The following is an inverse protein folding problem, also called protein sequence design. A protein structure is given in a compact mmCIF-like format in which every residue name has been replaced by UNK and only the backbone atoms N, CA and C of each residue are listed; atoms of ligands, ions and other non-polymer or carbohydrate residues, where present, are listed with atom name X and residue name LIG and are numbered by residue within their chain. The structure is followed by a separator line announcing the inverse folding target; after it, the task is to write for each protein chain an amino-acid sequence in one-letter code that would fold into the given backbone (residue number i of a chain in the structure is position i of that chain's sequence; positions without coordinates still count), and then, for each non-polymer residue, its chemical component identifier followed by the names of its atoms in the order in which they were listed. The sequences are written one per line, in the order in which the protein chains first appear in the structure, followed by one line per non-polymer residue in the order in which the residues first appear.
data_IF_505388398759
#
_entry.id   IF_505388398759
#
_cell.length_a   1.000
_cell.length_b   1.000
_cell.length_c   1.000
_cell.angle_alpha   90.00
_cell.angle_beta   90.00
_cell.angle_gamma   90.00
#
_symmetry.space_group_name_H-M   'P 1'
#
loop_
_entity.id
_entity.type
_entity.pdbx_description
1 polymer ?
#
# COMPACT_ATOMS: atom_id res chain seq x y z
N UNK A 1 -16.63 2.34 20.85
CA UNK A 1 -15.68 2.38 20.68
C UNK A 1 -15.58 3.62 20.00
N UNK A 2 -14.80 4.88 19.44
CA UNK A 2 -15.14 5.91 18.44
C UNK A 2 -15.83 5.56 17.07
N UNK A 3 -15.18 4.75 16.56
CA UNK A 3 -15.46 4.39 15.42
C UNK A 3 -16.96 3.90 14.89
N UNK A 4 -17.72 3.39 16.23
CA UNK A 4 -19.23 2.45 16.46
C UNK A 4 -20.20 3.98 15.97
N UNK A 5 -19.92 4.85 16.59
CA UNK A 5 -20.78 5.89 16.05
C UNK A 5 -20.45 6.94 14.88
N UNK A 6 -19.04 6.94 14.20
CA UNK A 6 -18.45 7.69 13.14
C UNK A 6 -18.97 7.50 11.99
N UNK A 7 -19.04 8.63 11.34
CA UNK A 7 -19.39 8.36 9.72
C UNK A 7 -18.18 8.71 8.82
N UNK A 8 -17.74 7.90 8.18
CA UNK A 8 -16.38 7.36 7.49
C UNK A 8 -16.91 8.48 5.98
N UNK A 9 -16.17 8.98 5.34
CA UNK A 9 -15.60 9.61 4.22
C UNK A 9 -14.27 8.62 3.61
N UNK A 10 -14.81 7.86 2.40
CA UNK A 10 -13.93 6.97 1.48
C UNK A 10 -13.47 8.23 0.39
N UNK A 11 -12.06 8.09 0.15
CA UNK A 11 -11.23 8.48 -0.96
C UNK A 11 -9.97 6.77 -1.64
N UNK A 12 -10.60 6.86 -2.93
CA UNK A 12 -9.25 6.10 -3.64
C UNK A 12 -8.41 6.95 -4.05
N UNK A 13 -7.25 7.49 -3.51
CA UNK A 13 -5.94 8.79 -3.53
C UNK A 13 -5.94 8.71 -4.88
N UNK A 14 -5.26 7.29 -5.44
CA UNK A 14 -4.54 7.10 -6.90
C UNK A 14 -5.60 7.49 -8.06
N UNK A 15 -6.58 7.17 -7.68
CA UNK A 15 -7.90 7.97 -8.96
C UNK A 15 -8.28 9.39 -8.14
N UNK A 16 -8.63 9.77 -7.41
CA UNK A 16 -8.91 11.29 -6.76
C UNK A 16 -8.04 12.37 -6.87
N UNK A 17 -6.86 11.62 -6.86
CA UNK A 17 -5.59 12.80 -7.21
C UNK A 17 -5.20 12.81 -8.75
N UNK A 18 -5.65 12.14 -9.38
CA UNK A 18 -5.47 12.15 -11.19
C UNK A 18 -3.38 11.69 -11.05
N UNK A 19 -3.51 10.61 -10.28
CA UNK A 19 -2.30 9.51 -10.24
C UNK A 19 -2.07 9.14 -11.73
N UNK A 20 -0.85 8.82 -12.52
CA UNK A 20 -0.56 8.27 -13.59
C UNK A 20 -1.31 6.40 -12.90
N UNK A 21 -1.45 5.32 -14.02
CA UNK A 21 -2.04 3.92 -13.59
C UNK A 21 -0.73 3.35 -13.48
N UNK A 22 -0.26 3.28 -14.20
CA UNK A 22 1.24 2.82 -13.44
C UNK A 22 2.67 3.73 -12.88
N UNK A 23 3.09 2.95 -12.21
CA UNK A 23 4.28 3.92 -11.22
C UNK A 23 5.01 4.13 -11.70
N UNK A 24 5.15 5.07 -12.43
CA UNK A 24 6.35 5.74 -13.34
C UNK A 24 7.44 6.16 -12.81
N UNK A 25 7.95 6.03 -11.43
CA UNK A 25 8.54 6.31 -10.55
C UNK A 25 8.98 7.97 -10.47
N UNK A 26 8.04 8.45 -11.00
CA UNK A 26 8.18 10.10 -10.97
C UNK A 26 7.69 10.90 -9.81
N UNK A 27 8.48 11.47 -8.13
CA UNK A 27 7.44 12.25 -7.05
C UNK A 27 7.09 13.49 -7.83
N UNK A 28 5.68 13.22 -7.54
CA UNK A 28 4.84 14.09 -7.77
C UNK A 28 3.34 14.34 -6.66
N UNK A 29 3.13 15.73 -5.72
CA UNK A 29 2.68 16.10 -4.80
C UNK A 29 1.48 16.11 -5.37
N UNK A 30 0.43 15.35 -5.77
CA UNK A 30 -0.65 14.69 -6.00
C UNK A 30 -1.31 15.21 -4.80
N UNK A 31 -1.15 14.52 -3.68
CA UNK A 31 -1.66 14.03 -2.14
C UNK A 31 -2.89 15.20 -1.95
N UNK A 32 -1.88 16.44 -1.82
CA UNK A 32 -2.19 17.70 -1.12
C UNK A 32 -3.55 18.16 -1.91
N UNK A 33 -4.34 17.24 -3.08
CA UNK A 33 -6.10 17.71 -3.19
C UNK A 33 -7.07 17.45 -2.19
N UNK A 34 -6.10 16.31 -1.60
CA UNK A 34 -7.68 15.81 -0.39
C UNK A 34 -7.37 16.70 0.96
N UNK A 35 -6.13 17.44 1.45
CA UNK A 35 -6.48 18.56 2.04
C UNK A 35 -7.38 19.61 1.41
N UNK A 36 -7.73 19.87 0.64
CA UNK A 36 -8.43 21.15 -0.19
C UNK A 36 -9.75 20.62 0.20
N UNK A 37 -9.97 19.25 0.23
CA UNK A 37 -11.06 18.24 0.35
C UNK A 37 -11.64 18.39 1.69
N UNK A 38 -10.79 19.03 3.20
CA UNK A 38 -11.30 18.59 4.04
C UNK A 38 -12.83 19.33 4.44
N UNK A 39 -12.68 20.77 4.63
CA UNK A 39 -14.05 21.78 4.24
C UNK A 39 -14.97 20.92 4.09
N UNK A 40 -15.32 20.64 3.21
CA UNK A 40 -16.26 19.14 2.29
C UNK A 40 -16.86 18.52 3.26
N UNK A 41 -15.56 17.52 3.52
CA UNK A 41 -15.50 16.51 4.26
C UNK A 41 -16.09 16.85 6.04
N UNK A 42 -15.70 17.66 6.21
CA UNK A 42 -16.27 18.53 7.54
C UNK A 42 -17.80 18.66 7.43
N UNK A 43 -18.65 19.42 6.46
CA UNK A 43 -19.73 20.04 5.82
C UNK A 43 -20.85 18.76 6.15
N UNK A 44 -20.33 17.62 5.69
CA UNK A 44 -20.80 16.95 5.24
C UNK A 44 -21.31 16.06 6.53
N UNK A 45 -20.66 16.41 7.59
CA UNK A 45 -20.30 15.68 9.27
C UNK A 45 -19.61 14.41 9.45
N UNK A 46 -19.06 14.00 8.40
CA UNK A 46 -17.90 13.05 8.34
C UNK A 46 -16.60 12.90 9.62
N UNK A 47 -16.49 12.03 10.27
CA UNK A 47 -15.65 12.17 11.89
C UNK A 47 -14.37 11.68 10.89
N UNK A 48 -14.07 10.65 10.14
CA UNK A 48 -13.42 10.28 9.64
C UNK A 48 -12.82 9.79 7.97
N UNK A 49 -11.75 9.98 7.41
CA UNK A 49 -11.64 10.05 6.36
C UNK A 49 -10.81 8.23 6.09
N UNK A 50 -11.52 7.75 5.44
CA UNK A 50 -10.95 6.18 5.02
C UNK A 50 -10.20 6.54 3.62
N UNK A 51 -9.01 6.24 3.68
CA UNK A 51 -8.15 6.15 2.59
C UNK A 51 -8.04 4.68 2.06
N UNK A 52 -8.32 4.60 1.11
CA UNK A 52 -7.43 3.32 0.17
C UNK A 52 -6.07 3.35 -0.09
N UNK A 53 -5.74 2.23 -0.27
CA UNK A 53 -4.06 1.78 -0.23
C UNK A 53 -3.21 3.39 -0.66
N UNK A 54 -2.23 3.81 0.25
CA UNK A 54 -1.57 5.07 -0.10
C UNK A 54 0.25 5.05 -0.27
N UNK A 55 0.70 3.33 0.32
CA UNK A 55 1.92 3.55 -0.26
C UNK A 55 2.17 2.92 -1.48
N UNK A 56 3.57 2.83 -1.13
CA UNK A 56 4.33 2.95 -2.81
C UNK A 56 3.67 1.53 -3.27
N UNK A 57 3.55 1.59 -4.19
CA UNK A 57 3.05 0.34 -5.36
C UNK A 57 2.93 0.34 -6.81
N UNK A 58 2.80 -1.16 -7.48
CA UNK A 58 3.37 -1.26 -8.65
C UNK A 58 2.11 -0.07 -9.41
N UNK A 59 0.44 -0.35 -9.06
CA UNK A 59 -0.25 -0.22 -9.48
C UNK A 59 -1.44 0.91 -9.45
N UNK A 60 -2.12 0.04 -8.65
CA UNK A 60 -3.69 0.21 -8.25
C UNK A 60 -3.22 0.21 -6.91
N UNK A 61 -2.25 0.25 -5.73
CA UNK A 61 -2.26 0.43 -4.68
C UNK A 61 -2.00 -0.89 -3.75
N UNK A 62 -3.10 -2.08 -4.11
CA UNK A 62 -3.07 -3.31 -3.28
C UNK A 62 -1.68 -4.26 -3.73
N UNK A 63 -0.83 -3.98 -4.62
CA UNK A 63 0.22 -4.43 -4.90
C UNK A 63 1.38 -3.69 -4.22
N UNK A 64 1.48 -3.40 -2.54
CA UNK A 64 2.63 -2.41 -2.16
C UNK A 64 4.20 -3.07 -2.34
N UNK A 65 5.03 -1.84 -2.38
CA UNK A 65 6.59 -2.29 -2.64
C UNK A 65 6.97 -2.23 -1.50
N UNK A 66 6.22 -0.86 -1.05
CA UNK A 66 6.64 -0.44 0.32
C UNK A 66 6.21 0.08 1.17
N UNK A 67 5.69 -0.48 2.14
CA UNK A 67 4.61 0.01 3.64
C UNK A 67 5.42 1.22 4.50
N UNK A 68 6.17 1.86 4.11
CA UNK A 68 7.12 2.68 4.47
C UNK A 68 7.13 4.37 4.08
N UNK A 69 6.77 4.04 2.82
CA UNK A 69 6.76 5.24 1.69
C UNK A 69 5.38 5.32 0.70
N UNK A 70 5.19 6.79 1.14
CA UNK A 70 3.75 6.89 0.28
C UNK A 70 4.11 7.09 -1.31
N UNK A 71 3.10 6.31 -2.15
CA UNK A 71 3.18 6.33 -3.11
C UNK A 71 4.16 7.38 -3.95
N UNK A 72 4.94 7.46 -4.65
CA UNK A 72 5.90 8.62 -5.42
C UNK A 72 4.79 9.45 -6.50
N UNK A 73 3.60 8.90 -6.82
CA UNK A 73 2.99 9.37 -7.64
C UNK A 73 1.85 9.88 -6.90
N UNK A 74 1.74 10.21 -5.49
CA UNK A 74 1.12 11.18 -4.74
C UNK A 74 2.07 11.71 -4.02
N UNK A 75 2.99 11.57 -3.67
CA UNK A 75 3.79 12.39 -2.96
C UNK A 75 5.03 11.96 -2.10
N UNK A 76 5.97 12.78 -0.89
CA UNK A 76 6.22 12.00 0.13
C UNK A 76 5.49 12.06 1.53
N UNK A 77 5.82 11.61 2.21
CA UNK A 77 5.82 10.79 3.17
C UNK A 77 5.56 12.46 4.07
N UNK A 78 6.50 13.27 3.89
CA UNK A 78 6.27 15.01 4.38
C UNK A 78 4.91 15.73 3.59
N UNK A 79 4.47 15.78 2.76
CA UNK A 79 3.49 16.36 1.97
C UNK A 79 2.55 15.14 2.40
N UNK A 80 1.75 14.08 2.77
CA UNK A 80 1.10 13.20 3.56
C UNK A 80 0.95 13.94 4.94
N UNK A 81 1.99 13.82 5.61
CA UNK A 81 1.56 14.31 7.17
C UNK A 81 1.04 15.98 6.62
N UNK A 82 1.41 16.92 6.45
CA UNK A 82 0.71 17.90 6.03
C UNK A 82 -0.97 17.71 5.65
N UNK A 83 -1.27 16.81 4.93
CA UNK A 83 -2.66 16.40 4.54
C UNK A 83 -2.93 16.02 6.28
N UNK A 84 -2.70 15.10 6.89
CA UNK A 84 -3.01 14.44 8.21
C UNK A 84 -3.53 15.83 9.01
N UNK A 85 -2.13 16.47 9.26
CA UNK A 85 -2.48 18.22 9.91
C UNK A 85 -3.45 19.11 9.32
N UNK A 86 -4.09 18.89 8.30
CA UNK A 86 -5.01 19.73 8.13
C UNK A 86 -6.22 18.72 8.14
N UNK A 87 -6.36 17.58 7.78
CA UNK A 87 -7.55 16.59 8.20
C UNK A 87 -8.16 16.77 9.92
N UNK A 88 -6.92 16.66 10.72
CA UNK A 88 -6.63 16.48 12.03
C UNK A 88 -7.04 18.11 12.40
N UNK A 89 -7.10 19.29 12.08
CA UNK A 89 -7.48 20.85 12.35
C UNK A 89 -8.74 20.45 12.28
N UNK A 90 -9.48 20.31 11.25
CA UNK A 90 -10.72 19.80 10.80
C UNK A 90 -11.45 18.97 11.74
N UNK A 91 -11.04 18.57 12.65
CA UNK A 91 -11.30 17.31 13.31
C UNK A 91 -11.69 15.71 12.74
N UNK A 92 -11.08 15.86 11.90
CA UNK A 92 -11.65 14.51 10.59
C UNK A 92 -10.42 13.84 11.11
N UNK A 93 -10.30 12.65 11.80
CA UNK A 93 -9.68 11.08 12.12
C UNK A 93 -9.00 10.63 10.18
N UNK A 94 -7.62 9.99 10.29
CA UNK A 94 -7.20 9.43 9.21
C UNK A 94 -7.40 7.94 9.29
N UNK A 95 -7.80 7.12 8.31
CA UNK A 95 -7.74 5.35 8.63
C UNK A 95 -7.07 5.43 7.21
N UNK A 96 -6.12 4.73 7.33
CA UNK A 96 -5.10 3.81 5.98
C UNK A 96 -5.75 2.58 6.25
N UNK A 97 -6.17 2.12 4.32
CA UNK A 97 -5.86 0.64 4.48
C UNK A 97 -4.61 0.11 4.33
N UNK A 98 -4.93 -0.90 5.12
CA UNK A 98 -3.67 -1.78 5.24
C UNK A 98 -3.72 -3.54 4.63
N UNK A 99 -3.22 -3.45 3.41
CA UNK A 99 -3.11 -4.73 2.82
C UNK A 99 -2.06 -5.61 3.42
N UNK A 100 -2.49 -6.03 4.35
CA UNK A 100 -1.13 -7.06 5.29
C UNK A 100 -1.15 -8.46 4.37
N UNK A 101 -1.97 -9.32 3.59
CA UNK A 101 -2.06 -10.36 3.09
C UNK A 101 -1.28 -10.82 1.81
N UNK A 102 -0.46 -9.73 1.49
CA UNK A 102 0.18 -9.76 0.33
C UNK A 102 0.32 -8.50 -0.19
N UNK A 103 1.79 -8.55 -1.43
CA UNK A 103 2.28 -7.48 -1.66
C UNK A 103 2.77 -7.74 -3.16
N UNK A 104 3.23 -6.32 -3.96
CA UNK A 104 3.38 -6.52 -5.40
C UNK A 104 4.52 -6.97 -5.50
N UNK A 105 4.72 -7.64 -6.92
CA UNK A 105 5.97 -7.90 -7.52
C UNK A 105 7.19 -7.05 -6.84
N UNK A 106 7.05 -5.76 -7.18
CA UNK A 106 8.10 -4.56 -6.77
C UNK A 106 8.43 -4.91 -4.98
N UNK A 107 7.78 -5.42 -4.24
CA UNK A 107 7.85 -5.54 -2.93
C UNK A 107 9.54 -5.32 -3.31
N UNK A 108 10.27 -4.98 -1.85
CA UNK A 108 11.83 -5.25 -2.27
C UNK A 108 12.53 -6.20 -1.83
N UNK A 109 11.75 -6.67 -0.85
CA UNK A 109 11.99 -8.71 -0.31
C UNK A 109 11.94 -9.59 -1.02
N UNK A 110 10.77 -9.42 -1.67
CA UNK A 110 10.38 -10.11 -3.09
C UNK A 110 11.22 -10.20 -4.48
N UNK A 111 11.70 -8.46 -4.06
CA UNK A 111 13.07 -8.55 -5.42
C UNK A 111 14.19 -8.90 -5.38
N UNK A 112 14.18 -9.13 -3.89
CA UNK A 112 15.73 -9.89 -3.55
C UNK A 112 15.94 -11.57 -3.76
N UNK A 113 14.32 -12.11 -2.99
CA UNK A 113 14.11 -13.30 -3.69
C UNK A 113 14.13 -13.80 -5.45
N UNK A 114 13.54 -12.84 -5.94
CA UNK A 114 13.83 -13.17 -7.75
C UNK A 114 15.40 -12.85 -8.32
N UNK A 115 16.11 -11.92 -7.29
CA UNK A 115 17.76 -12.32 -7.68
C UNK A 115 18.71 -13.34 -7.31
N UNK A 116 18.15 -13.51 -6.02
CA UNK A 116 19.13 -14.57 -4.93
C UNK A 116 18.66 -15.71 -4.79
N UNK A 117 17.17 -15.95 -5.15
CA UNK A 117 16.90 -17.34 -5.26
C UNK A 117 17.00 -17.69 -3.65
N UNK A 118 17.15 -19.43 -3.80
CA UNK A 118 17.30 -19.91 -2.99
C UNK A 118 18.25 -19.26 -1.93
N UNK A 119 19.57 -18.50 -2.03
CA UNK A 119 20.12 -17.66 -1.21
C UNK A 119 19.78 -16.55 -0.44
N UNK A 120 18.76 -16.04 -0.88
CA UNK A 120 18.12 -14.93 -0.29
C UNK A 120 17.61 -15.15 1.12
N UNK A 121 17.90 -13.99 2.29
CA UNK A 121 17.06 -14.47 3.21
C UNK A 121 15.85 -13.96 3.54
N UNK A 122 15.11 -13.48 2.56
CA UNK A 122 13.74 -13.44 2.64
C UNK A 122 12.88 -14.29 1.91
N UNK A 123 13.51 -15.41 1.48
CA UNK A 123 12.70 -16.47 0.66
C UNK A 123 11.24 -16.93 1.74
N UNK A 124 11.36 -16.87 3.07
CA UNK A 124 10.89 -17.91 4.04
C UNK A 124 9.83 -16.25 4.15
N UNK A 125 9.94 -15.22 3.54
CA UNK A 125 9.03 -14.61 3.48
C UNK A 125 7.52 -14.76 2.64
N UNK A 126 7.56 -15.55 2.15
CA UNK A 126 6.68 -15.77 0.73
C UNK A 126 6.37 -17.38 1.34
N UNK A 127 5.05 -17.78 0.51
CA UNK A 127 5.61 -19.64 0.27
C UNK A 127 5.79 -19.63 -1.18
N UNK A 128 7.14 -19.85 -1.03
CA UNK A 128 8.31 -19.95 -2.48
C UNK A 128 8.31 -21.99 -2.91
N UNK A 129 7.94 -22.12 -3.89
CA UNK A 129 8.72 -23.48 -3.70
C UNK A 129 9.62 -23.36 -5.07
N UNK A 130 11.19 -23.87 -4.97
CA UNK A 130 11.84 -23.97 -5.73
C UNK A 130 12.44 -24.81 -6.69
N UNK A 131 11.60 -26.30 -6.50
CA UNK A 131 11.18 -26.83 -7.81
C UNK A 131 10.29 -26.97 -8.51
N UNK A 132 9.52 -25.44 -8.55
CA UNK A 132 8.55 -25.43 -9.25
C UNK A 132 9.22 -24.11 -10.25
N UNK A 133 7.63 -23.38 -11.56
CA UNK A 133 8.31 -22.26 -11.83
C UNK A 133 6.64 -20.94 -11.47
N UNK A 134 6.95 -19.87 -11.74
CA UNK A 134 6.09 -19.19 -11.89
C UNK A 134 5.46 -18.67 -12.92
N UNK A 135 3.90 -18.34 -13.55
CA UNK A 135 3.59 -17.36 -14.66
C UNK A 135 4.62 -16.66 -15.18
N UNK A 136 5.31 -16.05 -14.61
CA UNK A 136 6.37 -14.65 -14.82
C UNK A 136 8.03 -15.32 -15.58
N UNK A 137 7.95 -16.86 -15.39
CA UNK A 137 9.00 -17.36 -15.25
C UNK A 137 10.53 -17.06 -14.44
N UNK A 138 10.34 -16.75 -13.01
CA UNK A 138 11.00 -16.77 -12.04
C UNK A 138 11.85 -17.55 -11.82
N UNK A 139 12.11 -19.05 -12.35
CA UNK A 139 12.63 -19.89 -11.95
C UNK A 139 12.06 -20.61 -10.29
N UNK A 140 11.48 -20.29 -10.02
CA UNK A 140 10.54 -20.72 -8.57
C UNK A 140 9.09 -20.54 -8.94
N UNK A 141 8.19 -21.39 -7.74
CA UNK A 141 6.52 -21.24 -7.71
C UNK A 141 6.54 -20.40 -6.22
N UNK A 142 5.25 -19.62 -6.62
CA UNK A 142 5.11 -19.02 -5.17
C UNK A 142 3.81 -18.94 -5.07
N UNK A 143 3.05 -18.93 -4.03
CA UNK A 143 1.69 -18.61 -4.08
C UNK A 143 1.25 -16.74 -4.14
N UNK A 144 0.14 -16.56 -4.85
CA UNK A 144 0.10 -15.61 -5.12
C UNK A 144 -1.68 -15.23 -4.34
N UNK A 145 -2.08 -14.40 -4.18
CA UNK A 145 -3.69 -14.27 -3.65
C UNK A 145 -4.55 -14.57 -4.61
N UNK A 146 -5.45 -15.63 -4.50
CA UNK A 146 -6.26 -16.56 -5.06
C UNK A 146 -5.85 -16.55 -6.55
N UNK A 147 -4.61 -17.44 -6.94
CA UNK A 147 -4.32 -17.37 -7.97
C UNK A 147 -3.74 -16.24 -8.89
N UNK A 148 -3.71 -15.07 -8.53
CA UNK A 148 -3.44 -13.73 -8.54
C UNK A 148 -2.03 -13.66 -9.01
N UNK A 149 -0.96 -14.18 -9.43
CA UNK A 149 0.30 -14.01 -9.37
C UNK A 149 1.28 -12.83 -9.39
N UNK A 150 0.77 -11.74 -9.46
CA UNK A 150 0.84 -9.86 -9.14
C UNK A 150 0.91 -9.48 -8.05
N UNK A 151 0.06 -10.68 -7.22
CA UNK A 151 -0.07 -10.10 -5.73
C UNK A 151 0.78 -11.30 -4.88
N UNK A 152 1.63 -11.26 -4.63
CA UNK A 152 2.39 -11.92 -3.95
C UNK A 152 2.13 -12.43 -2.43
N UNK A 153 1.89 -13.44 -1.81
CA UNK A 153 1.14 -13.64 -0.58
C UNK A 153 2.05 -14.03 0.52
N UNK A 154 2.02 -13.01 1.30
CA UNK A 154 3.27 -13.17 2.90
C UNK A 154 2.96 -14.22 3.44
N UNK A 155 3.90 -14.58 3.95
CA UNK A 155 3.97 -15.73 5.09
C UNK A 155 3.49 -14.86 6.86
N UNK A 156 2.94 -14.55 6.96
CA UNK A 156 2.48 -14.18 8.13
C UNK A 156 2.41 -15.20 9.43
N UNK A 157 3.26 -16.62 9.36
CA UNK A 157 3.59 -17.06 10.19
C UNK A 157 5.36 -16.91 10.77
N UNK A 158 5.91 -15.75 9.60
CA UNK A 158 7.32 -15.66 9.94
C UNK A 158 7.07 -14.53 10.94
N UNK A 159 7.64 -14.78 12.16
CA UNK A 159 7.60 -13.05 13.32
C UNK A 159 8.17 -11.99 12.61
N UNK A 160 9.57 -12.48 10.98
CA UNK A 160 10.43 -11.22 11.17
C UNK A 160 9.40 -9.84 9.84
N UNK A 161 8.27 -11.01 9.45
CA UNK A 161 7.22 -10.60 8.68
C UNK A 161 6.40 -9.55 9.73
N UNK A 162 5.96 -9.99 10.55
CA UNK A 162 4.95 -9.27 11.17
C UNK A 162 5.56 -8.42 11.89
N UNK A 163 7.04 -8.11 12.21
CA UNK A 163 7.80 -7.24 13.03
C UNK A 163 7.83 -5.98 11.94
N UNK A 164 8.07 -6.63 10.60
CA UNK A 164 8.22 -5.65 9.61
C UNK A 164 6.50 -4.73 9.57
N UNK A 165 5.76 -5.44 9.21
CA UNK A 165 4.44 -4.47 9.14
C UNK A 165 3.42 -3.84 10.15
#
# INVERSE_FOLDING_TARGET
MWAENSVFYQIYPLGFCGAPKENDGVTVNRIGKIADWADHIQRLGADAVYLSPIFESDRHGYDTRDYRKIDCRLGTNEDFAKVCETLHAHGIRVVLDGVFNHVGRGFWAFKDVQEKKWDSPYKDWFHIHFDGNSNYNDGFWYEGWEGHFELVKLNLRNPAVVDYL
#
